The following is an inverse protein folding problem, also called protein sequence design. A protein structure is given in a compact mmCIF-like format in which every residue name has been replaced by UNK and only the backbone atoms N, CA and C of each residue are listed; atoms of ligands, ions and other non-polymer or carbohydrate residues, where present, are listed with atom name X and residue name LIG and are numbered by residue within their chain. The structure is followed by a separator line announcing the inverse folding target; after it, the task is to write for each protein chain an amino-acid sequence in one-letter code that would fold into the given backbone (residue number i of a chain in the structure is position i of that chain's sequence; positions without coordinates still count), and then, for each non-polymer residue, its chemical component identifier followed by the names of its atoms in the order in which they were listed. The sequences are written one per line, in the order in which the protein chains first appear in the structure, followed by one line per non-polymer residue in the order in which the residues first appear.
data_IF_042818819818
#
_entry.id   IF_042818819818
#
_cell.length_a   1.000
_cell.length_b   1.000
_cell.length_c   1.000
_cell.angle_alpha   90.00
_cell.angle_beta   90.00
_cell.angle_gamma   90.00
#
_symmetry.space_group_name_H-M   'P 1'
#
loop_
_entity.id
_entity.type
_entity.pdbx_description
1 polymer ?
#
# COMPACT_ATOMS: atom_id res chain seq x y z
N UNK A 1 16.32 7.16 10.79
CA UNK A 1 15.24 5.84 11.68
C UNK A 1 16.67 5.34 12.57
N UNK A 2 15.70 4.73 13.75
CA UNK A 2 16.33 3.69 14.73
C UNK A 2 15.36 2.67 14.62
N UNK A 3 16.78 1.57 15.71
CA UNK A 3 16.28 -0.15 15.19
C UNK A 3 15.07 -0.08 15.44
N UNK A 4 14.55 0.40 16.86
CA UNK A 4 13.57 0.53 17.41
C UNK A 4 12.04 0.56 16.63
N UNK A 5 12.36 1.83 15.95
CA UNK A 5 11.31 2.23 14.73
C UNK A 5 11.42 1.14 13.63
N UNK A 6 12.44 0.45 12.94
CA UNK A 6 12.27 -0.52 12.49
C UNK A 6 11.87 -1.62 12.67
N UNK A 7 11.89 -2.01 13.69
CA UNK A 7 11.53 -2.91 14.74
C UNK A 7 9.57 -2.82 14.73
N UNK A 8 9.68 -1.89 15.49
CA UNK A 8 8.31 -1.47 15.44
C UNK A 8 6.95 -1.65 14.18
N UNK A 9 7.88 -1.36 13.14
CA UNK A 9 7.44 -1.86 11.67
C UNK A 9 6.99 -2.77 11.87
N UNK A 10 7.88 -3.49 11.49
CA UNK A 10 7.97 -4.89 11.40
C UNK A 10 7.23 -5.30 12.33
N UNK A 11 7.00 -5.39 13.35
CA UNK A 11 5.94 -6.07 14.04
C UNK A 11 4.49 -5.45 14.06
N UNK A 12 3.94 -4.57 13.31
CA UNK A 12 2.96 -4.43 12.50
C UNK A 12 2.85 -4.51 11.02
N UNK A 13 3.72 -5.42 10.17
CA UNK A 13 3.56 -5.61 9.13
C UNK A 13 2.22 -6.88 9.23
N UNK A 14 1.75 -7.16 8.02
CA UNK A 14 0.89 -8.24 8.02
C UNK A 14 0.23 -8.27 6.71
N UNK A 15 0.41 -9.89 6.24
CA UNK A 15 -0.28 -10.27 5.07
C UNK A 15 -1.50 -10.46 4.89
N UNK A 16 -2.38 -9.93 3.91
CA UNK A 16 -4.16 -10.32 3.89
C UNK A 16 -4.10 -10.47 2.87
N UNK A 17 -4.53 -12.07 2.51
CA UNK A 17 -4.63 -11.95 0.97
C UNK A 17 -3.70 -11.74 -0.37
N UNK A 18 -2.79 -12.16 0.09
CA UNK A 18 -1.32 -11.31 -0.86
C UNK A 18 -1.34 -9.99 -0.55
N UNK A 19 -1.70 -9.21 0.07
CA UNK A 19 -1.68 -8.01 0.40
C UNK A 19 -0.81 -7.65 1.94
N UNK A 20 0.65 -6.81 1.53
CA UNK A 20 1.23 -6.81 2.68
C UNK A 20 0.89 -4.78 3.00
N UNK A 21 0.48 -4.98 4.47
CA UNK A 21 -0.25 -4.02 5.30
C UNK A 21 0.92 -3.70 6.32
N UNK A 22 1.53 -2.34 6.23
CA UNK A 22 1.80 -2.00 7.62
C UNK A 22 1.62 -0.75 8.18
N UNK A 23 1.50 -0.90 9.57
CA UNK A 23 0.41 0.07 10.19
C UNK A 23 1.45 1.27 10.50
N UNK A 24 0.41 2.22 10.29
CA UNK A 24 1.40 3.54 10.68
C UNK A 24 0.78 4.62 11.91
N UNK A 25 0.90 5.28 12.00
CA UNK A 25 0.48 6.33 13.05
C UNK A 25 -1.23 6.87 12.45
N UNK A 26 -2.24 6.84 13.73
CA UNK A 26 -3.74 6.41 13.71
C UNK A 26 -3.66 8.16 13.15
N UNK A 27 -4.79 7.58 12.57
CA UNK A 27 -4.97 9.11 11.74
C UNK A 27 -5.49 10.67 13.49
N UNK A 28 -5.71 11.33 13.22
CA UNK A 28 -6.45 13.13 13.91
C UNK A 28 -7.66 12.15 14.22
N UNK A 29 -8.27 11.43 14.26
CA UNK A 29 -9.73 10.64 15.22
C UNK A 29 -9.28 9.25 16.18
N UNK A 30 -7.89 8.95 16.00
CA UNK A 30 -7.71 7.65 16.13
C UNK A 30 -7.79 6.45 15.82
N UNK A 31 -8.48 6.41 14.37
CA UNK A 31 -8.58 5.45 13.50
C UNK A 31 -7.16 4.72 13.00
N UNK A 32 -7.33 3.36 12.74
CA UNK A 32 -5.90 3.03 12.40
C UNK A 32 -6.19 3.16 10.82
N UNK A 33 -4.80 3.35 10.15
CA UNK A 33 -4.20 3.65 8.96
C UNK A 33 -3.17 2.82 8.94
N UNK A 34 -3.06 2.47 7.88
CA UNK A 34 -2.49 1.35 7.37
C UNK A 34 -1.83 1.80 5.79
N UNK A 35 -0.41 1.56 5.17
CA UNK A 35 0.54 1.83 4.44
C UNK A 35 0.39 0.32 3.65
N UNK A 36 0.71 0.39 2.35
CA UNK A 36 0.64 -0.48 0.95
C UNK A 36 1.32 -0.10 0.39
N UNK A 37 2.73 -0.93 0.10
CA UNK A 37 3.28 -0.43 -1.37
C UNK A 37 2.75 -0.64 -2.42
N UNK A 38 2.59 0.39 -3.42
CA UNK A 38 2.64 0.57 -4.65
C UNK A 38 2.15 -0.64 -5.46
N UNK A 39 3.51 -1.68 -5.34
CA UNK A 39 3.33 -2.61 -6.37
C UNK A 39 2.14 -3.83 -6.02
N UNK A 40 1.54 -3.53 -4.87
CA UNK A 40 0.25 -3.70 -4.87
C UNK A 40 -0.96 -3.38 -5.40
N UNK A 41 -1.05 -2.37 -6.16
CA UNK A 41 -1.97 -1.46 -7.21
C UNK A 41 -1.79 -1.80 -8.64
N UNK A 42 -0.68 -2.95 -8.62
CA UNK A 42 -0.46 -3.36 -10.18
C UNK A 42 -0.34 -4.88 -10.16
N UNK A 43 -0.21 -5.60 -11.71
CA UNK A 43 -0.57 -6.52 -12.18
C UNK A 43 0.95 -7.25 -12.18
N UNK A 44 1.05 -8.58 -12.14
CA UNK A 44 2.23 -9.13 -12.55
C UNK A 44 2.41 -8.92 -14.05
N UNK A 45 1.26 -8.72 -14.73
CA UNK A 45 2.10 -8.95 -15.87
C UNK A 45 2.41 -7.09 -16.49
N UNK A 46 1.67 -6.51 -16.03
CA UNK A 46 2.15 -4.56 -15.93
C UNK A 46 3.88 -4.71 -15.10
N UNK A 47 4.16 -5.60 -13.89
CA UNK A 47 5.59 -5.10 -13.99
C UNK A 47 6.46 -6.24 -14.40
N UNK A 48 6.05 -6.85 -15.31
CA UNK A 48 6.90 -7.67 -16.40
C UNK A 48 7.32 -6.81 -17.21
N UNK A 49 6.17 -5.92 -17.72
CA UNK A 49 6.09 -4.89 -18.80
C UNK A 49 7.54 -4.39 -19.51
N UNK A 50 8.51 -4.45 -20.21
CA UNK A 50 9.60 -3.74 -20.04
C UNK A 50 9.53 -2.44 -20.72
N UNK A 51 8.42 -1.90 -21.28
CA UNK A 51 7.83 -0.87 -21.69
C UNK A 51 7.04 -0.04 -20.82
N UNK A 52 6.88 -0.60 -19.92
CA UNK A 52 6.71 0.52 -18.89
C UNK A 52 7.55 0.60 -17.54
N UNK A 53 7.97 2.06 -17.25
CA UNK A 53 8.87 2.47 -16.97
C UNK A 53 8.54 2.33 -15.12
N UNK A 54 9.34 2.53 -14.22
CA UNK A 54 9.01 2.37 -12.58
C UNK A 54 7.83 3.72 -12.26
N UNK A 55 7.92 4.78 -12.76
CA UNK A 55 6.87 6.14 -12.97
C UNK A 55 6.21 6.06 -13.63
N UNK A 56 6.09 5.33 -14.77
CA UNK A 56 4.89 4.69 -15.45
C UNK A 56 3.94 4.07 -14.47
N UNK A 57 4.73 2.82 -13.86
CA UNK A 57 3.82 1.12 -13.00
C UNK A 57 3.26 2.27 -11.54
N UNK A 58 4.20 3.19 -11.27
CA UNK A 58 3.91 3.99 -9.83
C UNK A 58 2.06 4.97 -10.65
N UNK A 59 2.57 5.58 -11.52
CA UNK A 59 1.05 6.53 -11.72
C UNK A 59 -0.15 5.48 -12.16
N UNK A 60 -0.12 3.85 -12.88
CA UNK A 60 -1.14 3.47 -12.72
C UNK A 60 -1.46 2.99 -11.51
N UNK A 61 -0.51 2.53 -10.65
CA UNK A 61 -0.68 2.79 -8.93
C UNK A 61 -1.37 3.22 -8.34
N UNK A 62 -0.43 4.77 -8.71
CA UNK A 62 -1.60 6.13 -7.61
C UNK A 62 -2.93 5.95 -8.68
N UNK A 63 -3.42 6.13 -9.68
CA UNK A 63 -4.80 6.24 -10.22
C UNK A 63 -5.58 5.24 -9.56
N UNK A 64 -5.18 3.81 -8.95
CA UNK A 64 -5.94 2.98 -8.73
C UNK A 64 -6.38 2.69 -6.97
N UNK A 65 -5.56 3.34 -6.55
CA UNK A 65 -5.06 3.98 -4.99
C UNK A 65 -6.21 4.35 -5.04
N UNK A 66 -6.14 5.82 -5.26
CA UNK A 66 -6.80 7.04 -5.60
C UNK A 66 -8.30 6.96 -5.53
N UNK A 67 -8.69 5.86 -6.48
CA UNK A 67 -10.23 5.37 -6.27
C UNK A 67 -10.64 4.57 -4.82
N UNK A 68 -9.75 3.76 -4.90
CA UNK A 68 -10.21 3.12 -3.34
C UNK A 68 -9.67 4.01 -2.02
N UNK A 69 -9.54 5.52 -2.27
CA UNK A 69 -9.26 6.33 -1.25
C UNK A 69 -7.89 6.59 -0.70
N UNK A 70 -7.21 5.61 -1.11
CA UNK A 70 -6.02 5.79 -0.20
C UNK A 70 -5.08 7.17 -1.29
N UNK A 71 -4.44 7.58 -0.19
CA UNK A 71 -3.39 9.06 -0.34
C UNK A 71 -1.92 8.70 -0.01
N UNK A 72 -1.14 9.18 -0.95
CA UNK A 72 0.17 9.24 -1.07
C UNK A 72 0.84 8.91 0.13
N UNK A 73 1.69 8.10 0.74
CA UNK A 73 2.46 7.64 1.63
C UNK A 73 3.67 8.32 1.69
N UNK A 74 4.27 9.61 2.61
CA UNK A 74 6.08 10.07 1.98
C UNK A 74 6.82 9.67 3.14
N UNK A 75 6.93 8.07 3.47
CA UNK A 75 8.13 7.67 4.20
C UNK A 75 9.30 7.64 3.11
N UNK A 76 10.40 7.63 3.61
CA UNK A 76 11.89 7.38 2.86
C UNK A 76 11.95 6.23 2.71
N UNK A 77 11.64 5.11 3.86
CA UNK A 77 12.01 4.17 4.39
C UNK A 77 11.27 3.33 3.31
N UNK A 78 10.08 2.91 2.67
CA UNK A 78 9.24 2.24 2.63
C UNK A 78 9.01 2.18 0.82
N UNK A 79 10.18 3.24 0.40
CA UNK A 79 9.94 3.29 -1.45
C UNK A 79 9.00 3.75 -2.12
N UNK A 80 8.07 4.12 -1.31
CA UNK A 80 6.56 4.44 -2.09
C UNK A 80 5.70 3.75 -1.87
N UNK A 81 4.57 4.48 -1.31
CA UNK A 81 3.15 3.95 -1.03
C UNK A 81 2.02 4.37 -0.72
N UNK A 82 0.91 3.72 -0.39
CA UNK A 82 -0.46 4.66 -0.51
C UNK A 82 -1.05 3.98 1.28
N UNK A 83 -1.54 4.93 1.59
CA UNK A 83 -2.29 4.82 2.84
C UNK A 83 -3.35 5.60 2.82
N UNK A 84 -3.91 4.21 3.67
CA UNK A 84 -5.58 3.97 3.76
C UNK A 84 -6.07 3.82 5.17
N UNK A 85 -7.35 4.16 5.61
CA UNK A 85 -7.73 3.96 6.64
C UNK A 85 -8.39 2.12 6.40
N UNK A 86 -8.36 1.51 7.21
CA UNK A 86 -9.08 0.02 7.22
C UNK A 86 -9.70 -0.43 8.78
N UNK A 87 -11.15 -0.24 8.30
CA UNK A 87 -11.69 -1.25 9.91
C UNK A 87 -11.21 -2.74 9.64
N UNK A 88 -11.02 -3.27 8.68
CA UNK A 88 -10.95 -4.49 8.23
C UNK A 88 -10.32 -4.68 7.34
N UNK A 89 -9.04 -5.24 7.34
CA UNK A 89 -7.86 -5.16 6.36
C UNK A 89 -8.44 -6.61 5.20
N UNK A 90 -8.97 -7.91 5.28
CA UNK A 90 -9.63 -8.41 4.85
C UNK A 90 -10.66 -7.90 3.24
N UNK A 91 -11.57 -7.23 4.12
CA UNK A 91 -11.76 -5.94 2.88
C UNK A 91 -11.24 -5.61 2.04
N UNK A 92 -10.53 -4.61 2.79
CA UNK A 92 -9.14 -3.94 1.81
C UNK A 92 -8.77 -4.54 0.82
N UNK A 93 -8.24 -5.91 1.60
CA UNK A 93 -7.16 -6.73 0.47
C UNK A 93 -7.76 -7.11 -0.66
N UNK A 94 -9.41 -7.79 -0.63
CA UNK A 94 -10.42 -7.99 -1.44
C UNK A 94 -10.45 -6.71 -2.51
N UNK A 95 -10.93 -5.67 -2.08
CA UNK A 95 -10.84 -4.29 -2.79
C UNK A 95 -9.54 -3.93 -3.73
N UNK A 96 -8.69 -4.21 -3.15
CA UNK A 96 -7.28 -3.98 -4.23
C UNK A 96 -6.89 -5.01 -5.13
N UNK A 97 -7.56 -6.17 -4.66
CA UNK A 97 -7.65 -7.54 -5.71
C UNK A 97 -8.27 -6.91 -6.63
N UNK A 98 -9.59 -6.64 -6.25
CA UNK A 98 -10.78 -6.78 -7.26
C UNK A 98 -10.38 -5.77 -8.39
N UNK A 99 -9.81 -4.14 -7.70
CA UNK A 99 -9.43 -3.54 -9.11
C UNK A 99 -7.83 -3.28 -9.63
N UNK A 100 -7.39 -4.20 -9.08
CA UNK A 100 -6.07 -4.55 -9.76
C UNK A 100 -6.47 -5.57 -10.78
N UNK A 101 -7.20 -6.70 -10.84
CA UNK A 101 -7.67 -7.49 -11.74
C UNK A 101 -8.45 -7.14 -12.71
N UNK A 102 -9.32 -6.01 -12.82
CA UNK A 102 -10.43 -5.42 -13.81
C UNK A 102 -9.88 -5.21 -15.07
#
# INVERSE_FOLDING_TARGET
MTNKEIESYRNSYKVVNGIGFCRVNNDINGNPRYVVHFLAFTTDEEMRNDNLSQRQLYAIAKKRANYLGFSVYRANWYGGGFVGQSYSLVDTANMINEIVNK
#
